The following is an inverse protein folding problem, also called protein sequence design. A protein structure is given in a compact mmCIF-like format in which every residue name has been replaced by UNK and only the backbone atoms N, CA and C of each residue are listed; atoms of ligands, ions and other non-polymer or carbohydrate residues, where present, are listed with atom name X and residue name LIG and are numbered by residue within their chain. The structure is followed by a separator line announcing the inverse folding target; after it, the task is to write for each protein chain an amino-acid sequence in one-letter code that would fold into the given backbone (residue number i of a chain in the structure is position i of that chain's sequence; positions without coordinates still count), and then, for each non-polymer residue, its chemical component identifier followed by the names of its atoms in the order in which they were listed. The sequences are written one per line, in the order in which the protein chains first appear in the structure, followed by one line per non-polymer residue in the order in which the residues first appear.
data_IF_126370324995
#
_entry.id   IF_126370324995
#
_cell.length_a   1.000
_cell.length_b   1.000
_cell.length_c   1.000
_cell.angle_alpha   90.00
_cell.angle_beta   90.00
_cell.angle_gamma   90.00
#
_symmetry.space_group_name_H-M   'P 1'
#
loop_
_entity.id
_entity.type
_entity.pdbx_description
1 polymer ?
#
# COMPACT_ATOMS: atom_id res chain seq x y z
N UNK A 1 -2.10 18.43 20.13
CA UNK A 1 -1.67 17.06 19.36
C UNK A 1 -0.30 16.92 19.94
N UNK A 2 -0.27 15.44 20.17
CA UNK A 2 0.77 14.68 20.52
C UNK A 2 2.14 14.56 19.33
N UNK A 3 1.77 15.23 18.03
CA UNK A 3 2.76 14.82 17.17
C UNK A 3 2.96 14.08 16.77
N UNK A 4 2.32 12.41 17.56
CA UNK A 4 2.38 10.91 16.95
C UNK A 4 2.35 10.68 15.76
N UNK A 5 2.63 10.06 14.63
CA UNK A 5 2.27 9.56 13.63
C UNK A 5 1.83 7.71 13.39
N UNK A 6 0.71 8.15 13.56
CA UNK A 6 -0.41 6.36 13.59
C UNK A 6 -0.01 5.61 12.19
N UNK A 7 0.95 5.08 12.39
CA UNK A 7 1.59 3.77 11.25
C UNK A 7 0.72 2.52 11.36
N UNK A 8 -0.42 2.10 10.78
CA UNK A 8 -1.42 0.99 10.79
C UNK A 8 -0.43 -0.20 10.02
N UNK A 9 -0.97 -1.34 10.21
CA UNK A 9 -0.92 -2.33 8.86
C UNK A 9 -1.89 -3.18 9.33
N UNK A 10 -2.96 -2.88 8.09
CA UNK A 10 -4.06 -3.31 8.06
C UNK A 10 -4.29 -4.93 7.61
N UNK A 11 -2.96 -5.01 6.64
CA UNK A 11 -3.07 -6.24 6.19
C UNK A 11 -2.96 -7.45 6.86
N UNK A 12 -2.33 -7.12 8.40
CA UNK A 12 -2.33 -7.75 9.07
C UNK A 12 -3.03 -7.54 10.61
N UNK A 13 -4.18 -6.95 10.24
CA UNK A 13 -4.84 -6.91 11.32
C UNK A 13 -5.60 -7.92 12.40
N UNK A 14 -5.61 -7.30 13.68
CA UNK A 14 -6.10 -8.40 14.48
C UNK A 14 -7.26 -8.50 15.09
N UNK A 15 -8.28 -9.18 15.42
CA UNK A 15 -9.23 -9.26 16.15
C UNK A 15 -10.18 -9.86 14.70
N UNK A 16 -9.31 -10.45 13.34
CA UNK A 16 -10.10 -11.08 12.57
C UNK A 16 -9.38 -11.75 11.52
N UNK A 17 -9.70 -12.70 10.24
CA UNK A 17 -8.91 -13.20 9.48
C UNK A 17 -7.88 -11.92 8.78
N UNK A 18 -6.64 -12.49 8.42
CA UNK A 18 -5.87 -11.16 8.34
C UNK A 18 -6.05 -10.71 6.85
N UNK A 19 -6.30 -9.77 6.60
CA UNK A 19 -6.39 -8.95 5.56
C UNK A 19 -6.01 -9.79 3.86
N UNK A 20 -4.34 -10.08 4.18
CA UNK A 20 -3.83 -10.29 2.97
C UNK A 20 -4.57 -11.31 2.84
N UNK A 21 -5.35 -12.17 3.39
CA UNK A 21 -5.89 -13.54 3.27
C UNK A 21 -6.97 -13.13 2.47
N UNK A 22 -7.60 -12.33 2.25
CA UNK A 22 -8.55 -11.56 1.68
C UNK A 22 -8.54 -11.21 0.36
N UNK A 23 -6.89 -10.41 -0.36
CA UNK A 23 -6.54 -10.26 -1.32
C UNK A 23 -6.04 -11.59 -1.80
N UNK A 24 -5.67 -12.74 -1.28
CA UNK A 24 -5.04 -14.02 -1.83
C UNK A 24 -6.08 -14.86 -2.44
N UNK A 25 -7.33 -14.40 -1.96
CA UNK A 25 -8.78 -14.76 -2.33
C UNK A 25 -9.21 -14.09 -3.36
N UNK A 26 -8.73 -12.84 -4.31
CA UNK A 26 -9.26 -11.96 -4.81
C UNK A 26 -8.09 -12.03 -6.01
N UNK A 27 -6.93 -12.32 -5.94
CA UNK A 27 -6.25 -12.28 -7.11
C UNK A 27 -4.95 -13.46 -7.03
N UNK A 28 -5.05 -14.25 -7.95
CA UNK A 28 -3.43 -15.28 -8.82
C UNK A 28 -2.31 -14.36 -8.35
N UNK A 29 -1.88 -14.24 -7.13
CA UNK A 29 -0.40 -13.84 -7.42
C UNK A 29 0.68 -14.52 -8.05
N UNK A 30 0.42 -16.39 -8.03
CA UNK A 30 1.14 -16.78 -9.38
C UNK A 30 1.29 -16.49 -10.44
N UNK A 31 -0.09 -16.00 -10.96
CA UNK A 31 -0.09 -15.35 -12.37
C UNK A 31 0.00 -13.60 -12.75
N UNK A 32 0.51 -13.18 -11.41
CA UNK A 32 0.99 -11.70 -11.72
C UNK A 32 2.82 -11.72 -12.07
N UNK A 33 2.73 -11.62 -13.81
CA UNK A 33 4.24 -11.18 -14.40
C UNK A 33 5.31 -11.01 -14.17
N UNK A 34 5.16 -9.54 -12.49
CA UNK A 34 6.48 -9.20 -12.06
C UNK A 34 6.61 -9.65 -10.94
N UNK A 35 5.55 -10.40 -10.29
CA UNK A 35 5.99 -11.23 -9.06
C UNK A 35 6.46 -12.67 -9.51
N UNK A 36 6.43 -13.39 -10.53
CA UNK A 36 7.21 -14.69 -10.84
C UNK A 36 8.33 -14.11 -11.73
N UNK A 37 8.56 -12.53 -12.15
CA UNK A 37 9.79 -12.36 -11.98
C UNK A 37 11.39 -12.39 -11.36
N UNK A 38 10.41 -11.37 -10.27
CA UNK A 38 11.22 -11.24 -9.30
C UNK A 38 11.44 -12.05 -7.35
N UNK A 39 10.19 -12.77 -7.35
CA UNK A 39 9.78 -13.85 -6.26
C UNK A 39 10.23 -15.31 -6.88
N UNK A 40 10.68 -16.25 -6.40
CA UNK A 40 10.45 -17.78 -6.42
C UNK A 40 9.79 -18.30 -6.10
N UNK A 41 9.49 -18.90 -7.50
CA UNK A 41 7.72 -19.55 -6.90
C UNK A 41 7.35 -20.48 -5.52
N UNK A 42 8.77 -20.84 -5.41
CA UNK A 42 8.77 -21.67 -3.66
C UNK A 42 8.54 -20.82 -2.79
N UNK A 43 8.95 -19.43 -2.92
CA UNK A 43 8.36 -18.17 -1.69
C UNK A 43 7.10 -17.81 -1.93
N UNK A 44 6.59 -17.74 -3.25
CA UNK A 44 4.96 -17.63 -3.22
C UNK A 44 3.80 -18.32 -2.71
N UNK A 45 4.89 -19.73 -3.26
CA UNK A 45 3.85 -20.89 -2.71
C UNK A 45 4.03 -21.47 -1.45
N UNK A 46 5.02 -20.64 -0.57
CA UNK A 46 5.06 -20.19 1.18
C UNK A 46 4.34 -19.34 1.59
N UNK A 47 4.24 -18.60 1.34
CA UNK A 47 3.14 -17.33 1.66
C UNK A 47 1.71 -17.43 1.24
N UNK A 48 1.61 -18.01 0.39
CA UNK A 48 0.04 -18.15 -0.29
C UNK A 48 -0.51 -19.77 0.41
N UNK A 49 -0.03 -20.38 0.78
CA UNK A 49 -0.20 -22.45 0.63
C UNK A 49 -0.43 -22.25 2.37
N UNK A 50 -0.50 -20.98 3.13
CA UNK A 50 -0.54 -20.95 4.50
C UNK A 50 -2.52 -21.22 4.96
N UNK A 51 -3.09 -20.63 4.17
CA UNK A 51 -4.91 -20.40 4.14
C UNK A 51 -6.00 -21.06 4.01
N UNK A 52 -5.86 -22.24 4.44
CA UNK A 52 -6.87 -23.24 4.37
C UNK A 52 -8.16 -22.69 4.29
N UNK A 53 -8.35 -21.50 5.38
CA UNK A 53 -9.99 -20.80 5.38
C UNK A 53 -10.18 -20.04 4.59
N UNK A 54 -11.56 -19.75 4.13
CA UNK A 54 -12.34 -19.13 3.53
C UNK A 54 -13.21 -18.35 4.33
N UNK A 55 -12.86 -17.36 5.30
CA UNK A 55 -13.88 -16.23 5.91
C UNK A 55 -15.09 -15.98 5.38
N UNK A 56 -15.97 -16.23 6.11
CA UNK A 56 -17.34 -15.52 5.78
C UNK A 56 -16.94 -14.30 5.64
N UNK A 57 -17.62 -13.09 4.86
CA UNK A 57 -17.64 -11.86 4.71
C UNK A 57 -17.52 -10.82 6.05
N UNK A 58 -18.39 -11.28 6.65
CA UNK A 58 -18.65 -10.57 8.01
C UNK A 58 -17.50 -10.86 8.91
N UNK A 59 -16.63 -11.28 8.70
CA UNK A 59 -15.21 -12.20 9.58
C UNK A 59 -14.10 -10.76 8.94
N UNK A 60 -14.20 -10.08 8.12
CA UNK A 60 -13.10 -9.32 7.55
C UNK A 60 -13.84 -8.16 8.38
N UNK A 61 -12.55 -7.74 9.18
CA UNK A 61 -12.25 -6.52 9.97
C UNK A 61 -11.87 -5.01 9.61
N UNK A 62 -10.87 -5.53 8.79
CA UNK A 62 -10.13 -4.44 7.97
C UNK A 62 -10.74 -3.40 7.57
N UNK A 63 -11.91 -2.98 6.80
CA UNK A 63 -12.58 -2.27 6.51
C UNK A 63 -12.77 -0.69 7.53
N UNK A 64 -13.33 -1.83 8.85
CA UNK A 64 -13.90 -0.88 10.03
C UNK A 64 -12.78 -0.16 10.99
N UNK A 65 -11.81 -0.90 10.83
CA UNK A 65 -10.20 -0.72 11.07
C UNK A 65 -9.96 0.36 10.23
N UNK A 66 -9.60 0.48 8.85
CA UNK A 66 -9.42 1.61 8.10
C UNK A 66 -10.01 2.74 8.03
N UNK A 67 -11.36 2.81 8.86
CA UNK A 67 -12.38 3.58 8.80
C UNK A 67 -12.39 4.49 9.96
N UNK A 68 -11.52 3.78 11.05
CA UNK A 68 -10.79 4.85 11.92
C UNK A 68 -9.59 5.68 11.75
N UNK A 69 -8.60 4.95 10.98
CA UNK A 69 -7.42 5.98 10.15
C UNK A 69 -8.32 7.29 9.56
N UNK A 70 -8.80 6.22 8.57
CA UNK A 70 -10.30 8.07 8.24
C UNK A 70 -10.34 9.07 8.99
N UNK A 71 -11.06 8.98 10.10
CA UNK A 71 -11.50 9.44 10.83
C UNK A 71 -10.29 10.48 11.65
N UNK A 72 -9.17 9.68 11.89
CA UNK A 72 -7.84 10.31 12.55
C UNK A 72 -7.55 11.11 11.90
N UNK A 73 -7.48 11.06 10.63
CA UNK A 73 -6.68 11.75 9.47
C UNK A 73 -7.81 13.07 9.18
N UNK A 74 -9.08 12.99 8.99
CA UNK A 74 -9.75 13.91 8.99
C UNK A 74 -10.16 14.75 10.35
N UNK A 75 -9.87 14.10 11.35
CA UNK A 75 -9.58 15.22 12.53
C UNK A 75 -8.58 15.81 13.06
N UNK A 76 -7.58 15.87 11.88
CA UNK A 76 -6.33 16.54 11.52
C UNK A 76 -4.79 15.89 12.54
N UNK A 77 -5.23 14.51 12.44
CA UNK A 77 -4.37 13.06 13.30
C UNK A 77 -3.35 13.16 12.13
N UNK A 78 -1.99 12.12 12.16
CA UNK A 78 -1.10 12.12 10.96
C UNK A 78 -1.66 11.02 10.96
N UNK A 79 -1.62 9.77 9.72
CA UNK A 79 -1.34 8.63 9.73
C UNK A 79 -0.71 8.24 8.42
N UNK A 80 0.52 7.29 8.16
CA UNK A 80 1.32 7.08 7.53
C UNK A 80 0.82 5.48 7.00
N UNK A 81 1.54 5.10 5.89
CA UNK A 81 1.22 3.68 5.40
C UNK A 81 2.36 3.05 6.62
N UNK A 82 2.15 1.55 6.49
CA UNK A 82 2.81 0.14 6.93
C UNK A 82 2.04 -0.95 5.99
N UNK A 83 3.24 -1.74 5.54
CA UNK A 83 2.65 -3.14 4.79
C UNK A 83 3.87 -4.08 5.67
N UNK A 84 4.52 -3.91 6.62
CA UNK A 84 4.91 -5.01 7.41
C UNK A 84 5.73 -6.08 6.00
N UNK A 85 6.08 -5.68 4.93
CA UNK A 85 6.67 -6.65 4.14
C UNK A 85 6.45 -7.68 3.80
N UNK A 86 4.67 -7.91 4.01
CA UNK A 86 4.10 -9.10 3.63
C UNK A 86 4.33 -9.91 2.17
N UNK A 87 3.83 -9.61 1.31
CA UNK A 87 4.15 -9.76 -0.30
C UNK A 87 4.89 -8.75 -0.83
N UNK A 88 6.37 -8.78 -0.93
CA UNK A 88 6.57 -7.36 -1.67
C UNK A 88 6.41 -7.21 -2.43
N UNK A 89 6.25 -5.63 -2.68
CA UNK A 89 6.01 -5.21 -4.08
C UNK A 89 4.32 -5.21 -4.11
N UNK A 90 3.47 -6.51 -3.73
CA UNK A 90 2.03 -5.80 -3.71
C UNK A 90 1.24 -5.11 -2.39
N UNK A 91 2.25 -6.02 -1.25
CA UNK A 91 1.25 -5.64 0.38
C UNK A 91 1.10 -4.19 0.34
N UNK A 92 2.21 -3.08 -0.17
CA UNK A 92 1.61 -1.93 0.07
C UNK A 92 0.83 -1.65 -0.99
N UNK A 93 -0.01 -1.68 -1.70
CA UNK A 93 -0.85 -1.28 -2.97
C UNK A 93 -2.30 -1.71 -2.18
N UNK A 94 -1.87 -2.58 -1.45
CA UNK A 94 -3.10 -3.87 -0.63
C UNK A 94 -3.10 -2.78 0.59
N UNK A 95 -2.66 -1.96 1.19
CA UNK A 95 -2.48 -1.50 2.54
C UNK A 95 -3.68 -0.16 1.83
N UNK A 96 -3.05 0.71 0.68
CA UNK A 96 -3.53 1.45 0.22
C UNK A 96 -5.24 1.36 -0.05
N UNK A 97 -5.43 0.02 -0.91
CA UNK A 97 -6.77 -0.01 -1.04
C UNK A 97 -7.37 -0.35 0.03
N UNK A 98 -7.26 -1.09 1.55
CA UNK A 98 -7.72 -1.48 2.31
C UNK A 98 -7.84 -0.21 2.94
N UNK A 99 -6.82 0.80 3.28
CA UNK A 99 -7.39 2.45 3.54
C UNK A 99 -8.36 2.84 2.59
N UNK A 100 -8.78 3.03 1.62
CA UNK A 100 -9.56 3.33 0.59
C UNK A 100 -10.66 3.02 0.75
N UNK A 101 -10.65 1.44 1.22
CA UNK A 101 -12.20 0.79 1.65
C UNK A 101 -12.79 1.57 2.90
N UNK A 102 -12.24 1.83 3.69
CA UNK A 102 -12.59 2.32 5.21
C UNK A 102 -12.71 3.56 4.36
N UNK A 103 -13.19 4.68 3.71
CA UNK A 103 -13.83 5.74 3.73
C UNK A 103 -12.87 6.71 3.20
N UNK A 104 -11.45 6.55 3.39
CA UNK A 104 -10.53 7.79 3.33
C UNK A 104 -10.61 7.66 1.17
N UNK A 105 -10.37 9.30 1.16
CA UNK A 105 -10.41 9.28 -0.80
C UNK A 105 -8.94 8.95 -1.30
N UNK A 106 -9.50 8.83 -2.28
CA UNK A 106 -8.26 8.37 -3.31
C UNK A 106 -6.53 8.87 -2.86
N UNK A 107 -7.33 10.50 -2.94
CA UNK A 107 -5.96 11.58 -2.68
C UNK A 107 -5.68 11.47 -1.18
N UNK A 108 -6.73 11.68 -0.34
CA UNK A 108 -5.61 10.96 0.64
C UNK A 108 -5.13 9.97 1.35
N UNK A 109 -5.30 8.92 0.48
CA UNK A 109 -4.79 7.38 0.03
C UNK A 109 -3.21 7.77 -0.31
N UNK A 110 -3.40 8.52 -1.15
CA UNK A 110 -1.93 8.80 -1.81
C UNK A 110 -1.13 9.31 -1.19
N UNK A 111 -1.65 10.33 -0.63
CA UNK A 111 -0.84 11.55 0.49
C UNK A 111 -0.11 10.60 1.76
N UNK A 112 -1.16 9.78 2.11
CA UNK A 112 -0.47 8.75 3.59
C UNK A 112 0.78 8.17 2.85
N UNK A 113 0.65 7.74 1.68
CA UNK A 113 1.58 6.76 1.03
C UNK A 113 2.77 7.54 0.44
N UNK A 114 2.73 8.99 0.75
CA UNK A 114 3.58 9.86 0.44
C UNK A 114 4.15 10.73 1.38
N UNK A 115 3.47 12.15 1.32
CA UNK A 115 3.59 13.00 2.25
C UNK A 115 3.85 13.18 3.40
N UNK A 116 2.98 12.08 3.70
CA UNK A 116 2.36 11.92 5.24
C UNK A 116 3.43 10.39 5.89
N UNK A 117 3.81 9.72 4.90
CA UNK A 117 4.90 8.80 6.00
C UNK A 117 6.26 9.59 5.37
N UNK A 118 6.51 10.61 4.57
CA UNK A 118 7.93 11.05 4.76
C UNK A 118 7.96 11.93 5.80
N UNK A 119 6.50 12.91 6.28
CA UNK A 119 6.72 13.24 7.74
C UNK A 119 6.84 12.33 9.10
N UNK A 120 6.20 11.23 8.58
CA UNK A 120 6.37 10.24 10.16
C UNK A 120 7.34 9.73 10.10
N UNK A 121 8.59 9.62 9.23
CA UNK A 121 10.44 9.43 9.51
C UNK A 121 11.24 10.13 9.03
N UNK A 122 10.79 11.56 8.95
CA UNK A 122 11.44 12.59 9.56
C UNK A 122 11.91 13.10 8.09
N UNK A 123 11.52 12.67 6.84
CA UNK A 123 12.42 13.02 5.63
C UNK A 123 11.66 13.95 5.03
N UNK A 124 10.69 14.83 5.17
CA UNK A 124 9.63 15.55 4.55
C UNK A 124 10.09 16.76 3.89
N UNK A 125 11.31 16.85 4.28
CA UNK A 125 12.36 17.90 3.39
C UNK A 125 12.46 17.46 2.35
N UNK A 126 13.30 16.06 2.47
CA UNK A 126 13.80 15.64 1.21
C UNK A 126 13.12 14.45 0.14
N UNK A 127 12.01 14.15 0.29
CA UNK A 127 10.76 13.35 -0.18
C UNK A 127 9.57 13.93 -0.15
N UNK A 128 8.60 13.07 -0.58
CA UNK A 128 7.25 12.79 -0.30
C UNK A 128 6.10 13.85 -1.17
N UNK A 129 7.06 14.39 -1.98
CA UNK A 129 6.46 15.59 -2.76
C UNK A 129 7.13 16.25 -4.00
N UNK A 130 6.59 16.21 -4.63
CA UNK A 130 7.36 16.94 -6.30
C UNK A 130 7.63 18.35 -6.22
N UNK A 131 8.55 18.84 -5.35
CA UNK A 131 8.92 19.81 -5.11
C UNK A 131 10.57 20.38 -5.73
N UNK A 132 10.58 21.52 -6.28
CA UNK A 132 12.56 21.64 -6.63
C UNK A 132 12.87 21.62 -5.31
N UNK A 133 14.04 20.91 -5.44
CA UNK A 133 15.39 21.10 -4.13
C UNK A 133 14.78 19.13 -3.21
N UNK A 134 13.76 18.92 -3.75
CA UNK A 134 13.81 17.34 -3.33
C UNK A 134 14.24 16.28 -4.40
N UNK A 135 14.71 15.29 -3.72
CA UNK A 135 14.78 13.87 -3.81
C UNK A 135 14.21 13.72 -5.43
N UNK A 136 14.34 13.39 -6.37
CA UNK A 136 13.71 12.35 -7.58
C UNK A 136 13.63 11.71 -8.09
N UNK A 137 12.48 11.20 -6.76
CA UNK A 137 11.92 9.63 -6.01
C UNK A 137 10.41 9.73 -6.97
N UNK A 138 10.29 8.82 -7.88
CA UNK A 138 8.90 9.06 -8.31
C UNK A 138 8.32 7.48 -9.22
N UNK A 139 7.42 7.53 -9.06
CA UNK A 139 6.50 6.40 -10.01
C UNK A 139 5.64 7.00 -10.52
N UNK A 140 5.99 6.80 -11.96
CA UNK A 140 4.78 7.05 -13.38
C UNK A 140 3.76 6.13 -13.54
N UNK A 141 2.75 6.28 -13.29
CA UNK A 141 1.25 5.35 -13.41
C UNK A 141 0.73 5.27 -14.89
N UNK A 142 0.49 4.34 -15.57
CA UNK A 142 -0.29 4.33 -17.01
C UNK A 142 -1.59 5.03 -16.79
N UNK A 143 -1.89 4.67 -15.69
CA UNK A 143 -3.69 4.95 -15.29
C UNK A 143 -3.88 5.46 -13.85
N UNK A 144 -4.93 6.48 -13.66
CA UNK A 144 -5.27 7.45 -12.89
C UNK A 144 -5.50 6.87 -11.22
N UNK A 145 -4.67 7.47 -10.40
CA UNK A 145 -4.82 6.12 -9.43
C UNK A 145 -6.05 7.22 -8.33
N UNK A 146 -6.39 8.46 -8.85
CA UNK A 146 -7.56 9.08 -8.57
C UNK A 146 -9.01 8.33 -8.58
N UNK A 147 -9.00 8.20 -9.94
CA UNK A 147 -9.98 7.69 -10.67
C UNK A 147 -10.49 5.86 -9.98
N UNK A 148 -9.40 5.24 -9.58
CA UNK A 148 -9.20 4.13 -8.81
C UNK A 148 -7.75 3.98 -8.35
N UNK A 149 -8.32 3.80 -6.97
CA UNK A 149 -6.69 3.46 -6.72
C UNK A 149 -5.88 2.02 -7.22
N UNK A 150 -6.80 1.27 -7.12
CA UNK A 150 -6.49 -0.13 -7.72
C UNK A 150 -5.08 0.27 -8.89
N UNK A 151 -5.60 1.88 -9.49
CA UNK A 151 -4.42 1.83 -10.87
C UNK A 151 -3.28 2.35 -10.33
N UNK A 152 -2.40 2.94 -8.66
CA UNK A 152 -1.53 2.41 -8.24
C UNK A 152 -0.78 1.16 -8.34
N UNK A 153 -1.10 -0.23 -8.81
CA UNK A 153 -0.48 -1.03 -9.96
C UNK A 153 0.23 -1.05 -11.15
N UNK A 154 -0.09 0.20 -11.94
CA UNK A 154 -0.24 0.32 -13.09
C UNK A 154 1.18 1.10 -13.51
N UNK A 155 1.89 0.59 -12.63
CA UNK A 155 3.41 1.47 -12.72
C UNK A 155 4.40 1.12 -14.14
N UNK A 156 4.57 2.07 -14.91
CA UNK A 156 5.16 2.20 -16.21
C UNK A 156 6.62 2.44 -15.46
N UNK A 157 7.42 3.70 -15.05
CA UNK A 157 8.74 3.83 -14.77
C UNK A 157 8.62 3.97 -13.61
N UNK A 158 9.73 3.87 -12.93
CA UNK A 158 10.21 4.22 -11.45
C UNK A 158 11.44 5.15 -11.64
N UNK A 159 11.79 6.71 -10.73
CA UNK A 159 12.74 7.06 -10.97
C UNK A 159 13.28 6.99 -9.15
N UNK A 160 14.28 7.08 -9.54
CA UNK A 160 15.23 7.05 -8.12
C UNK A 160 16.62 7.46 -7.91
N UNK A 161 16.50 8.47 -7.31
CA UNK A 161 17.48 9.58 -7.87
C UNK A 161 17.72 10.47 -8.74
N UNK A 162 16.59 10.81 -9.40
CA UNK A 162 16.62 11.21 -10.96
C UNK A 162 17.32 10.55 -11.99
N UNK A 163 17.13 9.35 -12.04
CA UNK A 163 17.94 8.02 -12.81
C UNK A 163 16.09 7.30 -12.79
N UNK A 164 15.63 7.05 -14.00
CA UNK A 164 14.29 7.31 -14.79
C UNK A 164 15.04 5.56 -15.12
N UNK A 165 14.34 4.27 -14.96
CA UNK A 165 14.23 2.83 -14.83
C UNK A 165 11.90 2.52 -15.48
N UNK A 166 12.71 1.45 -16.69
CA UNK A 166 11.43 1.07 -17.13
C UNK A 166 11.03 0.22 -16.59
N UNK A 167 9.94 -0.25 -15.53
CA UNK A 167 9.57 -1.36 -15.54
C UNK A 167 9.67 -2.79 -16.48
N UNK A 168 9.61 -2.40 -17.82
CA UNK A 168 9.16 -3.86 -18.09
C UNK A 168 11.20 -4.03 -19.04
N UNK A 169 11.24 -3.45 -18.17
CA UNK A 169 13.30 -3.74 -18.66
C UNK A 169 13.90 -4.23 -17.46
N UNK A 170 13.56 -3.78 -16.85
CA UNK A 170 14.04 -4.16 -15.54
C UNK A 170 14.02 -5.91 -14.91
#
# INVERSE_FOLDING_TARGET
LSGMVYTPTFIINYGGPQAETYFYLQQDVHDDPKLKRFIPHSELDRRTLRRPQSPHKSQWVFESEAAQAAKLLSGGGSVALGAHGQLQGMGVHWELWIMASGGMSNHDVLRVGTVEGARGIGHFSDLGSLEVGKLADLQILDKNPLDDIRNTLSIEKVMINGRLYDTESM
#
